data_IF_584964930056
#
_entry.id   IF_584964930056
#
_cell.length_a   1.000
_cell.length_b   1.000
_cell.length_c   1.000
_cell.angle_alpha   90.00
_cell.angle_beta   90.00
_cell.angle_gamma   90.00
#
_symmetry.space_group_name_H-M   'P 1'
#
loop_
_entity.id
_entity.type
_entity.pdbx_description
1 polymer ?
#
# COMPACT_ATOMS: atom_id res chain seq x y z
N UNK A 1 -28.97 11.03 15.81
CA UNK A 1 -27.59 10.76 15.61
C UNK A 1 -26.95 9.55 15.95
N UNK A 2 -27.18 9.08 17.18
CA UNK A 2 -26.22 8.00 17.94
C UNK A 2 -26.56 6.77 17.28
N UNK A 3 -28.06 6.34 17.01
CA UNK A 3 -28.04 4.73 16.63
C UNK A 3 -27.11 4.84 14.87
N UNK A 4 -26.79 5.93 13.99
CA UNK A 4 -26.16 6.16 13.28
C UNK A 4 -24.85 5.87 13.19
N UNK A 5 -24.43 6.02 14.48
CA UNK A 5 -23.08 6.34 14.88
C UNK A 5 -22.66 5.06 15.59
N UNK A 6 -23.93 4.37 16.63
CA UNK A 6 -23.71 2.67 16.97
C UNK A 6 -23.52 2.11 15.56
N UNK A 7 -24.51 2.25 14.75
CA UNK A 7 -24.42 1.18 13.76
C UNK A 7 -23.23 1.26 12.47
N UNK A 8 -22.75 2.65 12.28
CA UNK A 8 -21.35 2.84 11.68
C UNK A 8 -20.28 1.82 12.83
N UNK A 9 -20.47 2.31 13.79
CA UNK A 9 -19.15 1.53 15.18
C UNK A 9 -19.51 0.22 14.80
N UNK A 10 -20.75 -0.52 14.56
CA UNK A 10 -20.67 -1.70 14.91
C UNK A 10 -20.45 -2.35 13.44
N UNK A 11 -20.82 -1.88 12.38
CA UNK A 11 -20.32 -2.21 10.84
C UNK A 11 -18.96 -2.28 10.87
N UNK A 12 -18.18 -0.97 11.17
CA UNK A 12 -16.42 -1.25 11.43
C UNK A 12 -16.12 -1.90 12.10
N UNK A 13 -16.62 -2.68 13.71
CA UNK A 13 -16.04 -4.04 14.06
C UNK A 13 -16.32 -5.32 13.16
N UNK A 14 -17.86 -5.20 12.44
CA UNK A 14 -17.59 -6.27 11.54
C UNK A 14 -16.47 -6.76 10.06
N UNK A 15 -16.59 -5.80 10.08
CA UNK A 15 -15.39 -5.38 8.97
C UNK A 15 -14.19 -5.53 8.88
N UNK A 16 -13.63 -5.31 10.38
CA UNK A 16 -12.19 -5.24 10.84
C UNK A 16 -12.07 -7.04 10.28
N UNK A 17 -10.53 -6.81 10.04
CA UNK A 17 -9.54 -8.03 9.97
C UNK A 17 -10.56 -9.13 8.81
N UNK A 18 -11.14 -8.48 7.86
CA UNK A 18 -12.01 -9.44 6.65
C UNK A 18 -11.01 -8.76 5.60
N UNK A 19 -10.20 -9.34 4.62
CA UNK A 19 -9.88 -8.93 3.34
C UNK A 19 -11.06 -8.93 2.74
N UNK A 20 -11.68 -7.98 1.99
CA UNK A 20 -13.01 -7.75 1.19
C UNK A 20 -13.13 -7.37 -0.51
N UNK A 21 -12.85 -8.24 -1.41
CA UNK A 21 -12.70 -7.91 -2.50
C UNK A 21 -13.45 -6.73 -2.94
N UNK A 22 -12.84 -5.99 -3.55
CA UNK A 22 -13.32 -4.53 -4.35
C UNK A 22 -14.35 -5.07 -5.55
N UNK A 23 -15.54 -4.11 -5.37
CA UNK A 23 -16.69 -3.78 -6.01
C UNK A 23 -17.28 -2.86 -6.54
N UNK A 24 -16.79 -2.41 -7.04
CA UNK A 24 -17.68 -0.72 -7.86
C UNK A 24 -19.00 -0.74 -7.47
N UNK A 25 -20.01 -1.53 -7.17
CA UNK A 25 -21.63 -1.44 -6.71
C UNK A 25 -21.53 -1.50 -5.47
N UNK A 26 -20.27 -2.12 -4.60
CA UNK A 26 -20.71 -2.45 -2.76
C UNK A 26 -19.69 -1.57 -1.78
N UNK A 27 -18.65 -1.33 -2.86
CA UNK A 27 -17.78 -0.18 -1.90
C UNK A 27 -18.16 0.99 -1.68
N UNK A 28 -17.96 0.92 -0.39
CA UNK A 28 -18.53 2.14 0.73
C UNK A 28 -17.09 2.38 1.72
N UNK A 29 -17.62 3.95 2.23
CA UNK A 29 -16.40 4.63 3.44
C UNK A 29 -16.18 3.62 4.51
N UNK A 30 -16.83 2.68 4.52
CA UNK A 30 -16.78 1.56 5.47
C UNK A 30 -15.49 0.62 5.50
N UNK A 31 -15.42 0.13 4.49
CA UNK A 31 -14.49 -1.03 4.00
C UNK A 31 -13.33 -0.50 4.28
N UNK A 32 -12.39 -1.27 5.51
CA UNK A 32 -11.40 -0.73 5.98
C UNK A 32 -9.94 -1.59 4.84
N UNK A 33 -10.29 -2.75 4.47
CA UNK A 33 -9.45 -3.42 3.88
C UNK A 33 -9.78 -4.09 2.77
N UNK A 34 -9.47 -3.23 1.49
CA UNK A 34 -10.18 -4.03 0.41
C UNK A 34 -8.67 -4.32 -1.14
N UNK A 35 -9.30 -5.09 -1.65
CA UNK A 35 -8.32 -5.81 -2.52
C UNK A 35 -9.26 -5.49 -4.15
N UNK A 36 -7.79 -4.80 -4.80
CA UNK A 36 -8.72 -4.30 -6.32
C UNK A 36 -7.69 -5.21 -6.86
N UNK A 37 -8.37 -6.19 -8.23
CA UNK A 37 -7.90 -6.95 -8.89
C UNK A 37 -7.99 -8.33 -8.12
N UNK A 38 -6.84 -9.07 -8.57
CA UNK A 38 -6.59 -10.73 -8.35
C UNK A 38 -5.10 -10.82 -7.72
N UNK A 39 -4.88 -12.19 -7.34
CA UNK A 39 -3.47 -12.24 -6.98
C UNK A 39 -3.30 -12.26 -5.21
N UNK A 40 -1.83 -12.08 -5.08
CA UNK A 40 -1.47 -11.76 -3.53
C UNK A 40 -1.66 -10.37 -3.50
N UNK A 41 -1.40 -10.02 -2.01
CA UNK A 41 -1.78 -8.44 -1.61
C UNK A 41 -0.13 -8.16 -1.46
N UNK A 42 1.21 -9.13 -1.96
CA UNK A 42 2.82 -8.54 -1.49
C UNK A 42 2.88 -8.68 0.07
N UNK A 43 4.08 -8.66 0.21
CA UNK A 43 4.56 -8.92 1.73
C UNK A 43 3.88 -8.08 3.01
N UNK A 44 4.08 -6.28 2.34
CA UNK A 44 3.76 -5.49 3.29
C UNK A 44 1.54 -5.70 3.48
N UNK A 45 1.30 -5.60 2.57
CA UNK A 45 -0.58 -6.14 2.26
C UNK A 45 -0.89 -7.33 3.11
N UNK A 46 -0.02 -7.82 2.98
CA UNK A 46 -0.45 -9.76 4.13
C UNK A 46 -0.26 -9.26 5.50
N UNK A 47 0.80 -8.59 5.72
CA UNK A 47 1.43 -7.94 7.30
C UNK A 47 0.06 -7.21 7.51
N UNK A 48 -0.09 -5.89 6.66
CA UNK A 48 -1.35 -5.25 7.37
C UNK A 48 -2.78 -6.08 7.81
N UNK A 49 -2.69 -7.01 6.46
CA UNK A 49 -4.43 -7.64 6.77
C UNK A 49 -4.03 -8.62 8.00
N UNK A 50 -3.00 -9.09 8.00
CA UNK A 50 -2.35 -10.07 9.43
C UNK A 50 -2.58 -8.71 10.82
N UNK A 51 -2.34 -8.07 11.05
CA UNK A 51 -2.58 -7.10 11.90
C UNK A 51 -3.82 -6.42 12.09
N UNK A 52 -4.52 -6.55 10.94
CA UNK A 52 -6.00 -5.92 11.29
C UNK A 52 -6.81 -6.90 11.72
N UNK A 53 -6.69 -8.25 11.49
CA UNK A 53 -7.30 -9.28 12.29
C UNK A 53 -6.77 -9.93 13.92
N UNK A 54 -5.62 -8.97 13.87
CA UNK A 54 -5.24 -9.58 15.63
C UNK A 54 -5.70 -8.11 16.68
N UNK A 55 -5.63 -6.92 15.45
CA UNK A 55 -6.31 -5.59 16.56
C UNK A 55 -7.74 -6.37 16.61
N UNK A 56 -9.07 -7.14 15.56
CA UNK A 56 -10.36 -7.54 15.93
C UNK A 56 -9.89 -8.56 16.73
N UNK A 57 -9.08 -9.74 17.08
CA UNK A 57 -9.45 -10.94 17.33
C UNK A 57 -8.69 -10.64 18.98
N UNK A 58 -8.46 -9.75 19.40
CA UNK A 58 -8.35 -9.73 20.55
C UNK A 58 -8.73 -7.75 21.08
N UNK A 59 -9.89 -7.23 20.23
CA UNK A 59 -10.39 -6.17 20.79
C UNK A 59 -9.23 -5.06 21.23
N UNK A 60 -8.26 -5.02 20.34
CA UNK A 60 -7.17 -4.17 20.99
C UNK A 60 -7.40 -2.53 20.40
N UNK A 61 -8.35 -2.41 19.48
CA UNK A 61 -8.73 -1.15 19.32
C UNK A 61 -9.29 -0.21 20.07
N UNK A 62 -10.03 -0.51 21.33
CA UNK A 62 -10.34 -0.02 22.29
C UNK A 62 -9.75 -0.15 24.17
N UNK A 63 -8.47 -0.90 23.96
CA UNK A 63 -7.71 -1.25 25.21
C UNK A 63 -7.60 -0.59 25.88
N UNK A 64 -7.74 0.86 25.50
CA UNK A 64 -6.71 2.08 26.34
C UNK A 64 -7.67 3.40 25.89
N UNK A 65 -8.04 3.76 27.07
CA UNK A 65 -9.20 5.11 27.76
C UNK A 65 -8.28 6.05 26.87
N UNK A 66 -9.23 6.63 26.47
CA UNK A 66 -8.56 7.84 25.17
C UNK A 66 -8.05 7.54 24.27
N UNK A 67 -7.55 6.40 23.86
CA UNK A 67 -6.47 5.77 22.88
C UNK A 67 -7.22 4.81 21.96
N UNK A 68 -7.37 5.47 20.40
CA UNK A 68 -7.48 4.55 19.87
C UNK A 68 -6.66 3.59 18.58
N UNK A 69 -6.31 2.07 18.60
CA UNK A 69 -5.59 1.65 17.76
C UNK A 69 -6.23 0.66 16.60
N UNK A 70 -5.98 1.68 15.64
CA UNK A 70 -6.34 1.03 14.30
C UNK A 70 -5.42 1.01 13.21
N UNK A 71 -5.31 0.08 11.90
CA UNK A 71 -4.94 0.02 11.29
C UNK A 71 -5.96 1.28 10.10
N UNK A 72 -5.19 2.59 9.21
CA UNK A 72 -6.18 3.28 8.42
C UNK A 72 -6.32 2.22 7.28
N UNK A 73 -7.31 2.84 6.79
CA UNK A 73 -8.01 2.71 5.36
C UNK A 73 -7.09 1.94 4.28
N UNK A 74 -7.07 0.85 3.90
CA UNK A 74 -6.30 0.37 3.00
C UNK A 74 -6.83 -0.47 1.81
N UNK A 75 -6.67 0.00 0.52
CA UNK A 75 -6.76 -0.69 -0.56
C UNK A 75 -5.34 -1.11 -1.38
N UNK A 76 -5.74 -2.34 -1.69
CA UNK A 76 -4.55 -3.40 -2.14
C UNK A 76 -4.93 -3.70 -4.06
N UNK A 77 -3.66 -3.18 -4.52
CA UNK A 77 -3.75 -3.91 -5.50
C UNK A 77 -2.90 -4.94 -6.15
N UNK A 78 -3.98 -5.81 -6.06
CA UNK A 78 -3.13 -7.06 -6.04
C UNK A 78 -1.86 -7.78 -7.26
N UNK A 79 -1.30 -8.36 -7.53
CA UNK A 79 -0.25 -8.92 -8.14
C UNK A 79 -0.70 -9.18 -9.49
N UNK A 80 -1.40 -9.62 -9.81
CA UNK A 80 -1.95 -10.00 -11.41
C UNK A 80 -2.76 -8.39 -11.96
N UNK A 81 -2.18 -7.49 -11.54
CA UNK A 81 -2.42 -6.59 -12.34
C UNK A 81 -1.18 -5.77 -12.81
N UNK A 82 0.27 -6.08 -11.67
CA UNK A 82 0.83 -5.88 -12.19
C UNK A 82 1.70 -6.93 -13.74
N UNK A 83 1.04 -7.66 -13.72
CA UNK A 83 1.23 -9.04 -14.64
C UNK A 83 0.95 -8.69 -15.89
N UNK A 84 -0.73 -8.02 -15.48
CA UNK A 84 -1.42 -7.85 -16.84
C UNK A 84 -0.70 -6.50 -17.45
N UNK A 85 0.19 -5.55 -16.79
CA UNK A 85 0.45 -4.33 -17.03
C UNK A 85 1.56 -4.76 -17.88
N UNK A 86 2.20 -5.25 -17.38
CA UNK A 86 3.81 -5.37 -18.28
C UNK A 86 3.49 -6.02 -19.37
N UNK A 87 2.61 -7.36 -19.65
CA UNK A 87 2.19 -8.11 -20.64
C UNK A 87 1.71 -7.28 -21.67
N UNK A 88 0.80 -6.36 -21.34
CA UNK A 88 -0.20 -5.93 -22.04
C UNK A 88 0.63 -4.56 -23.02
N UNK A 89 1.73 -3.89 -22.33
CA UNK A 89 2.63 -3.14 -22.40
C UNK A 89 3.92 -3.62 -22.91
N UNK A 90 4.18 -4.72 -23.14
CA UNK A 90 5.62 -5.44 -23.51
C UNK A 90 6.14 -4.79 -23.03
N UNK A 91 6.56 -4.68 -21.62
CA UNK A 91 7.54 -3.79 -20.98
C UNK A 91 8.78 -4.42 -20.17
N UNK A 92 8.72 -5.88 -20.07
CA UNK A 92 9.14 -6.81 -19.51
C UNK A 92 10.98 -6.66 -20.10
N UNK A 93 10.87 -7.46 -21.54
CA UNK A 93 12.33 -7.38 -22.41
C UNK A 93 12.62 -5.42 -22.40
N UNK A 94 12.03 -4.84 -22.33
CA UNK A 94 12.80 -3.22 -22.42
C UNK A 94 13.63 -3.19 -20.89
N UNK A 95 12.84 -3.52 -19.89
CA UNK A 95 13.04 -3.67 -18.44
C UNK A 95 14.48 -4.12 -18.12
N UNK A 96 14.52 -5.24 -18.69
CA UNK A 96 15.43 -6.23 -18.25
C UNK A 96 16.87 -5.53 -18.64
N UNK A 97 16.88 -4.94 -19.58
CA UNK A 97 17.85 -4.20 -19.91
C UNK A 97 18.59 -2.96 -19.50
N UNK A 98 20.23 -3.08 -20.57
CA UNK A 98 20.85 -1.49 -19.47
C UNK A 98 20.05 -0.50 -19.51
N UNK A 99 19.18 -0.18 -18.85
CA UNK A 99 18.78 1.74 -18.86
C UNK A 99 19.06 2.06 -17.71
N UNK A 100 18.80 3.56 -17.80
CA UNK A 100 18.67 4.30 -16.75
C UNK A 100 17.40 4.11 -16.12
N UNK A 101 16.78 4.26 -14.94
CA UNK A 101 15.97 4.53 -14.15
C UNK A 101 15.38 5.44 -14.54
N UNK A 102 15.32 6.62 -15.18
CA UNK A 102 14.90 7.48 -15.52
C UNK A 102 14.29 7.14 -16.93
N UNK A 103 15.09 6.58 -17.71
CA UNK A 103 14.16 6.19 -19.16
C UNK A 103 13.36 5.01 -18.90
N UNK A 104 13.85 4.04 -17.68
CA UNK A 104 12.63 2.84 -17.34
C UNK A 104 11.12 3.92 -16.84
N UNK A 105 11.18 4.68 -15.55
CA UNK A 105 10.20 5.45 -15.07
C UNK A 105 9.42 6.23 -16.09
N UNK A 106 10.04 6.92 -17.09
CA UNK A 106 9.79 7.15 -17.85
C UNK A 106 8.40 6.88 -18.88
N UNK A 107 9.24 5.41 -19.87
CA UNK A 107 8.18 4.41 -20.46
C UNK A 107 6.68 3.90 -19.47
N UNK A 108 7.19 3.25 -18.50
CA UNK A 108 6.49 2.84 -17.21
C UNK A 108 5.30 3.93 -17.19
N UNK A 109 5.76 5.45 -17.05
CA UNK A 109 4.65 6.22 -16.80
C UNK A 109 3.98 6.20 -18.26
N UNK A 110 4.00 6.54 -19.16
CA UNK A 110 3.81 6.66 -20.42
C UNK A 110 3.10 5.21 -20.97
N UNK A 111 3.08 4.24 -20.01
CA UNK A 111 2.54 3.12 -20.39
C UNK A 111 0.74 2.89 -19.52
N UNK A 112 -0.25 2.12 -20.53
CA UNK A 112 -1.41 2.18 -19.82
C UNK A 112 -2.19 0.72 -19.61
N UNK A 113 -2.49 1.31 -17.76
CA UNK A 113 -2.40 0.37 -17.13
C UNK A 113 -4.29 -0.08 -17.75
N UNK A 114 -4.58 -1.87 -17.36
CA UNK A 114 -5.61 -2.67 -17.59
C UNK A 114 -6.88 -1.71 -17.35
N UNK A 115 -7.98 -1.81 -18.46
CA UNK A 115 -8.73 -0.31 -18.31
C UNK A 115 -9.59 -1.05 -17.31
N UNK A 116 -9.76 -2.14 -17.05
CA UNK A 116 -10.80 -2.48 -15.64
C UNK A 116 -10.16 -1.86 -14.28
N UNK A 117 -8.82 -2.46 -14.30
CA UNK A 117 -8.42 -1.82 -13.01
C UNK A 117 -8.49 -0.26 -12.93
N UNK A 118 -8.37 1.02 -14.20
CA UNK A 118 -8.69 2.22 -14.20
C UNK A 118 -10.19 2.44 -13.81
N UNK A 119 -10.58 1.85 -14.30
CA UNK A 119 -12.72 1.79 -14.05
C UNK A 119 -12.69 1.51 -12.02
N UNK A 120 -12.20 0.81 -11.78
CA UNK A 120 -11.63 0.15 -10.11
C UNK A 120 -10.92 1.57 -9.96
N UNK A 121 -10.18 2.13 -9.86
CA UNK A 121 -9.51 3.26 -9.56
C UNK A 121 -10.54 4.50 -9.31
N UNK A 122 -11.38 4.58 -10.43
CA UNK A 122 -11.92 5.59 -10.45
C UNK A 122 -13.12 5.81 -9.61
N UNK A 123 -13.68 4.53 -9.47
CA UNK A 123 -15.02 4.42 -8.45
C UNK A 123 -14.23 4.31 -7.05
N UNK A 124 -13.20 3.67 -6.93
CA UNK A 124 -12.53 4.17 -5.98
C UNK A 124 -12.13 5.43 -5.12
N UNK A 125 -12.10 5.98 -6.19
CA UNK A 125 -11.86 8.00 -5.61
C UNK A 125 -13.43 8.62 -5.99
N UNK A 126 -14.64 7.95 -6.09
CA UNK A 126 -15.60 8.50 -6.34
C UNK A 126 -15.72 8.64 -4.27
N UNK A 127 -15.80 7.68 -3.31
CA UNK A 127 -15.53 7.45 -2.32
C UNK A 127 -14.56 7.75 -1.62
N UNK A 128 -13.30 7.79 -2.13
CA UNK A 128 -12.04 8.34 -1.45
C UNK A 128 -11.58 9.71 -1.60
N UNK A 129 -11.87 10.55 -0.59
CA UNK A 129 -11.74 12.52 -0.32
C UNK A 129 -10.24 12.31 0.08
N UNK A 130 -9.73 12.01 0.68
CA UNK A 130 -8.65 12.28 1.76
C UNK A 130 -7.43 11.80 1.37
N UNK A 131 -6.09 12.54 1.82
CA UNK A 131 -4.94 11.95 0.93
C UNK A 131 -4.60 10.79 1.71
N UNK A 132 -3.57 9.91 0.32
CA UNK A 132 -3.22 8.87 0.50
C UNK A 132 -1.86 8.40 0.05
N UNK A 133 -1.49 7.09 0.90
CA UNK A 133 0.39 6.75 0.56
C UNK A 133 -0.28 6.05 -0.31
N UNK A 134 0.86 5.56 -1.40
CA UNK A 134 0.99 4.43 -2.31
C UNK A 134 2.47 3.82 -1.77
N UNK A 135 1.98 2.74 -1.71
CA UNK A 135 3.29 1.55 -1.25
C UNK A 135 3.21 0.57 -2.42
N UNK A 136 4.72 0.36 -2.36
CA UNK A 136 5.49 -0.91 -2.49
C UNK A 136 4.56 -2.02 -1.99
N UNK A 137 4.50 -2.83 -2.68
CA UNK A 137 4.29 -4.33 -1.83
C UNK A 137 4.63 -5.30 -2.44
N UNK A 138 5.87 -5.88 -2.34
CA UNK A 138 6.33 -6.90 -3.18
C UNK A 138 6.42 -8.25 -2.93
N UNK A 139 6.42 -9.30 -3.49
CA UNK A 139 6.38 -10.93 -2.99
C UNK A 139 7.40 -11.59 -2.04
N UNK A 140 8.55 -10.81 -2.35
CA UNK A 140 9.72 -11.26 -1.37
C UNK A 140 10.02 -10.55 -0.29
N UNK A 141 9.48 -9.33 0.02
CA UNK A 141 9.19 -8.19 1.06
C UNK A 141 8.97 -9.33 2.34
N UNK A 142 8.09 -10.59 2.63
CA UNK A 142 7.64 -11.86 3.68
C UNK A 142 8.88 -12.39 3.58
N UNK A 143 9.85 -12.88 3.10
CA UNK A 143 10.70 -13.67 3.47
C UNK A 143 11.88 -13.40 4.63
N UNK A 144 11.65 -14.10 5.78
CA UNK A 144 12.02 -13.66 6.99
C UNK A 144 13.42 -13.91 7.50
N UNK A 145 13.97 -14.16 6.25
CA UNK A 145 15.60 -14.11 6.33
C UNK A 145 16.10 -12.95 5.39
N UNK A 146 15.42 -12.28 4.33
CA UNK A 146 15.98 -11.09 3.93
C UNK A 146 15.50 -9.93 3.71
N UNK A 147 16.04 -8.86 4.30
CA UNK A 147 15.57 -7.69 4.55
C UNK A 147 15.90 -6.56 3.43
N UNK A 148 13.96 -6.96 2.77
CA UNK A 148 13.86 -6.22 1.87
C UNK A 148 13.18 -4.88 2.47
N UNK A 149 13.38 -4.06 3.64
CA UNK A 149 12.78 -2.89 4.29
C UNK A 149 13.66 -1.81 3.43
N UNK A 150 13.03 -0.88 2.70
CA UNK A 150 13.42 0.49 2.15
C UNK A 150 13.85 0.16 1.01
N UNK A 151 13.91 -0.82 0.26
CA UNK A 151 14.30 -0.74 -1.51
C UNK A 151 13.27 -0.06 -1.81
N UNK A 152 12.12 0.01 -1.84
CA UNK A 152 11.23 0.61 -3.01
C UNK A 152 10.10 2.15 -2.12
N UNK A 153 9.98 2.64 -3.12
CA UNK A 153 9.19 4.17 -2.79
C UNK A 153 7.81 4.44 -2.57
N UNK A 154 7.95 4.55 -1.69
CA UNK A 154 6.53 5.46 -0.99
C UNK A 154 6.26 6.45 -1.84
N UNK A 155 4.85 6.62 -2.36
CA UNK A 155 4.35 8.39 -2.94
C UNK A 155 3.44 8.85 -1.54
N UNK A 156 3.56 10.03 -1.33
CA UNK A 156 2.04 10.22 -0.52
C UNK A 156 1.48 11.35 -1.87
N UNK A 157 -0.18 11.53 -1.83
CA UNK A 157 -0.63 12.17 -2.72
C UNK A 157 -1.55 13.15 -2.10
N UNK A 158 -1.68 14.20 -2.24
CA UNK A 158 -2.92 14.99 -1.39
C UNK A 158 -4.29 14.49 -2.03
N UNK A 159 -4.89 14.24 -2.88
CA UNK A 159 -5.67 13.61 -3.66
C UNK A 159 -7.04 14.28 -3.04
N UNK A 160 -6.34 15.71 -3.34
CA UNK A 160 -7.56 16.99 -3.19
C UNK A 160 -7.83 18.14 -4.40
N UNK A 161 -7.10 17.51 -5.09
CA UNK A 161 -8.12 18.49 -6.86
C UNK A 161 -9.22 18.09 -7.14
N UNK A 162 -9.97 19.50 -7.17
CA UNK A 162 -11.25 19.05 -7.49
C UNK A 162 -11.79 18.42 -8.67
N UNK A 163 -11.28 18.25 -9.92
CA UNK A 163 -10.81 17.44 -11.10
C UNK A 163 -10.35 16.04 -10.75
N UNK A 164 -11.31 15.59 -11.00
CA UNK A 164 -11.36 13.53 -10.51
C UNK A 164 -10.25 13.01 -11.26
N UNK A 165 -10.29 13.78 -12.69
CA UNK A 165 -9.41 12.80 -13.51
C UNK A 165 -8.20 13.29 -13.61
N UNK A 166 -8.02 14.52 -12.60
CA UNK A 166 -6.37 14.70 -12.78
C UNK A 166 -5.95 14.14 -10.95
N UNK A 167 -7.18 13.74 -10.42
CA UNK A 167 -6.64 12.74 -9.30
C UNK A 167 -6.57 11.32 -9.86
N UNK A 168 -7.40 10.92 -10.47
CA UNK A 168 -7.40 9.74 -11.50
C UNK A 168 -5.64 9.39 -12.07
N UNK A 169 -5.42 10.72 -13.10
CA UNK A 169 -4.07 10.44 -13.54
C UNK A 169 -2.74 10.50 -12.46
N UNK A 170 -3.29 11.18 -11.70
CA UNK A 170 -2.04 11.18 -10.51
C UNK A 170 -1.49 10.16 -9.74
N UNK A 171 -2.98 9.27 -9.77
CA UNK A 171 -2.97 7.54 -8.33
C UNK A 171 -2.63 6.78 -9.85
N UNK A 172 -2.78 6.67 -10.92
CA UNK A 172 -2.00 6.15 -11.94
C UNK A 172 -0.76 6.11 -12.38
N UNK A 173 0.06 7.45 -12.13
CA UNK A 173 1.23 7.86 -12.32
C UNK A 173 1.87 7.14 -11.29
N UNK A 174 1.53 7.28 -10.10
CA UNK A 174 2.04 6.51 -8.53
C UNK A 174 2.41 5.49 -8.63
N UNK A 175 1.06 4.64 -9.10
CA UNK A 175 1.05 3.28 -9.32
C UNK A 175 2.11 2.80 -10.72
N UNK A 176 2.16 3.01 -11.57
CA UNK A 176 3.05 3.13 -12.83
C UNK A 176 4.67 3.26 -12.55
N UNK A 177 4.65 4.60 -11.39
CA UNK A 177 6.36 4.91 -11.31
C UNK A 177 6.15 3.38 -10.09
N UNK A 178 5.46 2.84 -9.27
CA UNK A 178 6.33 1.91 -8.17
C UNK A 178 6.16 0.54 -8.95
N UNK A 179 5.55 0.36 -10.10
CA UNK A 179 6.00 -1.10 -10.69
C UNK A 179 7.01 -0.88 -11.73
N UNK A 180 7.88 0.95 -12.38
CA UNK A 180 9.32 1.14 -12.47
C UNK A 180 9.79 0.78 -11.91
N UNK A 181 10.29 1.09 -10.44
CA UNK A 181 10.88 0.71 -9.34
C UNK A 181 11.66 -0.87 -8.99
N UNK A 182 10.89 -1.38 -9.71
CA UNK A 182 11.32 -3.09 -9.25
C UNK A 182 12.35 -3.07 -10.18
N UNK A 183 12.61 -2.28 -11.36
CA UNK A 183 13.39 -2.38 -12.47
C UNK A 183 14.79 -1.12 -12.29
N UNK A 184 14.29 -0.26 -11.53
CA UNK A 184 15.35 0.70 -11.04
C UNK A 184 16.89 -0.36 -10.61
N UNK A 185 17.94 0.00 -11.17
CA UNK A 185 19.13 -0.19 -10.90
C UNK A 185 19.43 -1.02 -9.16
N UNK A 186 19.53 -0.18 -8.06
CA UNK A 186 19.58 -0.49 -7.12
C UNK A 186 18.45 -2.02 -6.50
N UNK A 187 17.37 -2.05 -6.96
CA UNK A 187 16.52 -3.01 -7.15
C UNK A 187 16.89 -4.39 -7.62
N UNK A 188 17.05 -4.10 -8.90
CA UNK A 188 18.00 -5.08 -9.63
C UNK A 188 18.95 -5.81 -8.84
N UNK A 189 20.24 -4.84 -8.54
CA UNK A 189 21.34 -5.38 -7.84
C UNK A 189 20.95 -5.83 -6.62
N UNK A 190 20.17 -5.58 -6.24
CA UNK A 190 19.94 -6.47 -4.36
C UNK A 190 19.45 -7.91 -5.23
N UNK A 191 17.94 -7.63 -5.86
CA UNK A 191 17.59 -9.13 -6.22
C UNK A 191 18.17 -9.93 -6.82
N UNK A 192 19.25 -9.38 -7.72
CA UNK A 192 20.44 -10.12 -8.24
C UNK A 192 21.69 -10.66 -7.23
N UNK A 193 21.73 -9.86 -6.24
CA UNK A 193 22.26 -10.29 -4.93
C UNK A 193 21.29 -11.55 -4.15
N UNK A 194 20.37 -11.22 -4.26
CA UNK A 194 19.48 -13.31 -3.84
C UNK A 194 19.05 -13.88 -4.82
N UNK A 195 19.15 -15.05 -4.37
CA UNK A 195 18.81 -16.34 -5.02
C UNK A 195 17.27 -16.02 -5.84
N UNK A 196 16.87 -15.08 -6.23
CA UNK A 196 16.13 -14.93 -6.71
C UNK A 196 16.10 -14.19 -8.26
N UNK A 197 15.22 -14.04 -9.63
CA UNK A 197 15.04 -13.68 -10.72
C UNK A 197 14.41 -12.40 -10.84
N UNK A 198 14.70 -11.05 -10.89
CA UNK A 198 14.10 -9.64 -11.37
C UNK A 198 12.62 -10.10 -12.09
N UNK A 199 12.75 -11.41 -13.11
CA UNK A 199 11.68 -11.60 -14.02
C UNK A 199 10.64 -11.91 -13.03
N UNK A 200 11.10 -12.75 -11.77
CA UNK A 200 9.96 -13.57 -11.19
C UNK A 200 9.39 -12.87 -9.89
N UNK A 201 9.93 -11.78 -9.87
CA UNK A 201 9.85 -10.60 -8.70
C UNK A 201 7.88 -9.92 -9.30
N UNK A 202 7.18 -9.70 -8.25
CA UNK A 202 5.63 -9.49 -8.39
C UNK A 202 5.43 -8.37 -7.49
N UNK A 203 4.79 -7.38 -7.90
CA UNK A 203 4.43 -5.84 -7.16
C UNK A 203 2.98 -5.92 -6.60
N UNK A 204 2.48 -5.66 -5.81
CA UNK A 204 1.05 -5.37 -5.25
C UNK A 204 1.56 -3.82 -4.39
N UNK A 205 0.53 -3.34 -4.99
CA UNK A 205 0.35 -1.91 -4.37
C UNK A 205 -0.70 -1.48 -3.44
N UNK A 206 -0.23 -0.96 -2.45
CA UNK A 206 -0.64 -0.29 -1.05
C UNK A 206 -1.36 0.93 -1.26
N UNK A 207 -2.50 1.20 -1.25
CA UNK A 207 -3.20 2.46 -1.35
C UNK A 207 -3.86 2.77 0.07
N UNK A 208 -3.32 3.53 0.95
CA UNK A 208 -3.00 3.42 2.64
C UNK A 208 -3.45 5.03 2.65
N UNK A 209 -5.16 5.53 3.72
CA UNK A 209 -5.14 6.35 4.39
C UNK A 209 -3.67 6.94 4.68
N UNK A 210 -3.60 8.58 4.38
CA UNK A 210 -2.53 8.83 5.33
C UNK A 210 -3.07 9.66 6.79
N UNK A 211 -2.51 9.25 7.54
CA UNK A 211 -2.87 10.44 8.74
C UNK A 211 -1.97 11.24 9.30
N UNK A 212 -3.18 12.33 9.98
CA UNK A 212 -2.43 13.25 10.07
C UNK A 212 -3.95 14.64 10.04
N UNK A 213 -3.29 15.97 10.23
CA UNK A 213 -4.20 16.85 10.01
C UNK A 213 -3.71 17.87 9.31
N UNK A 214 -4.66 18.82 8.79
CA UNK A 214 -4.31 19.96 7.88
C UNK A 214 -3.90 20.83 8.74
N UNK A 215 -2.77 21.18 8.72
CA UNK A 215 -2.15 22.96 8.79
C UNK A 215 -1.34 23.55 8.31
N UNK A 216 -1.96 24.91 7.56
CA UNK A 216 -1.33 25.43 6.85
C UNK A 216 -1.17 24.97 5.61
N UNK A 217 -1.74 24.49 5.07
CA UNK A 217 -1.84 23.99 3.45
C UNK A 217 -0.92 22.66 3.35
N UNK A 218 -0.31 22.44 4.82
CA UNK A 218 0.62 20.48 4.69
C UNK A 218 -0.59 19.96 5.69
N UNK A 219 -0.50 18.76 5.30
CA UNK A 219 -0.98 17.09 5.63
C UNK A 219 0.10 16.60 6.41
N UNK A 220 -0.36 16.13 7.91
CA UNK A 220 1.36 15.67 8.78
C UNK A 220 0.46 15.47 10.04
N UNK A 221 0.97 14.09 10.38
CA UNK A 221 0.68 14.03 12.04
C UNK A 221 1.17 14.22 12.96
N UNK A 222 1.07 14.79 14.33
CA UNK A 222 1.91 15.43 15.43
C UNK A 222 3.24 14.54 15.15
N UNK A 223 2.72 13.69 15.74
CA UNK A 223 4.14 12.44 15.92
C UNK A 223 4.26 11.29 15.01
N UNK A 224 5.04 11.00 14.95
CA UNK A 224 5.24 9.69 13.87
C UNK A 224 6.38 8.79 14.55
N UNK A 225 6.24 7.42 14.28
CA UNK A 225 7.60 6.68 15.20
C UNK A 225 7.46 5.44 14.85
N UNK A 226 8.46 4.53 15.46
CA UNK A 226 8.13 3.48 14.94
C UNK A 226 8.90 2.69 16.00
N UNK A 227 7.98 1.72 16.96
CA UNK A 227 8.59 0.38 17.86
C UNK A 227 9.12 -0.46 17.58
N UNK A 228 9.61 -1.51 17.95
CA UNK A 228 10.20 -2.52 18.10
C UNK A 228 10.25 -3.10 19.33
N UNK A 229 9.08 -4.76 19.33
CA UNK A 229 9.11 -5.48 20.73
C UNK A 229 10.33 -5.76 21.01
N UNK A 230 11.35 -5.51 20.07
CA UNK A 230 12.64 -6.60 20.52
C UNK A 230 14.08 -5.73 20.07
N UNK A 231 14.89 -5.52 20.71
CA UNK A 231 16.24 -4.55 20.51
C UNK A 231 17.11 -5.63 20.16
N UNK A 232 17.65 -5.92 18.89
CA UNK A 232 19.01 -6.60 18.26
C UNK A 232 20.13 -6.17 18.83
N UNK A 233 20.20 -4.78 19.48
CA UNK A 233 21.19 -4.06 19.55
C UNK A 233 20.94 -2.91 20.45
N UNK A 234 21.58 -3.57 22.08
CA UNK A 234 20.97 -2.92 22.97
C UNK A 234 22.00 -2.11 23.31
N UNK A 235 22.10 -1.07 24.00
CA UNK A 235 23.32 0.19 24.11
C UNK A 235 22.96 0.51 25.22
N UNK A 236 23.95 0.33 26.31
CA UNK A 236 24.27 0.21 27.65
C UNK A 236 23.54 -0.46 28.55
N UNK A 237 22.39 -0.01 29.63
CA UNK A 237 21.92 -0.86 30.37
C UNK A 237 20.45 -1.27 29.91
N UNK A 238 19.74 -1.16 28.56
CA UNK A 238 18.38 -1.35 27.83
C UNK A 238 18.75 -2.73 27.56
N UNK A 239 18.12 -3.56 28.34
CA UNK A 239 17.37 -4.98 27.88
C UNK A 239 17.24 -5.07 26.47
N UNK A 240 17.36 -6.45 25.78
CA UNK A 240 17.19 -6.28 24.24
C UNK A 240 15.31 -6.24 24.84
N UNK A 241 14.54 -6.94 25.66
CA UNK A 241 13.17 -6.83 25.82
C UNK A 241 12.58 -5.24 26.10
N UNK A 242 13.40 -4.46 26.06
CA UNK A 242 12.53 -3.20 26.89
C UNK A 242 12.36 -2.60 25.44
N UNK A 243 12.18 -2.66 24.30
CA UNK A 243 12.64 -1.86 23.21
C UNK A 243 11.01 -1.63 22.83
#
# INVERSE_FOLDING_TARGET
NYLIDTFKNFRHEEQMGIVIDFSRKQFDQQSDFVRIGNGSLGGKGRGLAFVNRLLRRYNVYNSFDGVRISVPTTAIIGTSVFDKFLEKNNLLAYSLGEHSDSEIANIFVNAKLPKDTVADLNAFLDVVKYPVAIRSSSLLEDSHYQPFAGIFDTHMLPNCHQNRKVRLERLETAIKYIYASIFFKNSKNYIEATANRVEEEKMAVVIQKAVGSNRNNSFYPIISGVARSYNFYSVGNIKPEEG
#
